data_IF_315930758369
#
_entry.id   IF_315930758369
#
_cell.length_a   1.000
_cell.length_b   1.000
_cell.length_c   1.000
_cell.angle_alpha   90.00
_cell.angle_beta   90.00
_cell.angle_gamma   90.00
#
_symmetry.space_group_name_H-M   'P 1'
#
loop_
_entity.id
_entity.type
_entity.pdbx_description
1 polymer ?
#
# COMPACT_ATOMS: atom_id res chain seq x y z
N UNK A 1 13.33 -8.41 -15.39
CA UNK A 1 12.51 -6.72 -16.20
C UNK A 1 11.29 -6.12 -15.10
N UNK A 2 11.29 -5.09 -14.86
CA UNK A 2 9.89 -4.80 -14.53
C UNK A 2 9.01 -4.49 -15.19
N UNK A 3 8.41 -5.77 -14.65
CA UNK A 3 6.78 -5.86 -15.04
C UNK A 3 5.68 -4.65 -14.46
N UNK A 4 5.54 -3.76 -15.70
CA UNK A 4 4.73 -2.97 -15.71
C UNK A 4 2.98 -3.49 -15.86
N UNK A 5 2.94 -4.24 -16.33
CA UNK A 5 1.10 -4.56 -16.12
C UNK A 5 0.80 -5.26 -14.88
N UNK A 6 1.78 -5.92 -14.13
CA UNK A 6 1.78 -6.43 -12.51
C UNK A 6 1.62 -5.17 -11.72
N UNK A 7 2.25 -3.85 -12.16
CA UNK A 7 2.26 -2.86 -11.46
C UNK A 7 1.21 -1.86 -11.38
N UNK A 8 0.67 -1.87 -12.39
CA UNK A 8 -0.64 -1.03 -13.22
C UNK A 8 -2.26 -2.35 -12.04
N UNK A 9 -1.86 -3.55 -12.07
CA UNK A 9 -3.32 -4.14 -11.88
C UNK A 9 -2.70 -4.04 -10.54
N UNK A 10 -1.93 -4.02 -9.90
CA UNK A 10 -1.83 -3.25 -8.23
C UNK A 10 -1.97 -2.50 -8.29
N UNK A 11 -1.84 -1.42 -8.70
CA UNK A 11 -2.54 0.04 -8.34
C UNK A 11 -3.94 -0.12 -8.85
N UNK A 12 -4.57 -0.42 -9.84
CA UNK A 12 -5.95 -0.58 -9.82
C UNK A 12 -6.84 -1.06 -8.57
N UNK A 13 -5.93 -2.58 -8.44
CA UNK A 13 -6.39 -3.21 -7.06
C UNK A 13 -6.51 -1.84 -5.60
N UNK A 14 -5.57 -1.23 -5.62
CA UNK A 14 -5.43 -0.26 -4.05
C UNK A 14 -6.28 0.80 -4.52
N UNK A 15 -6.49 1.81 -5.84
CA UNK A 15 -7.28 2.50 -6.05
C UNK A 15 -8.91 2.13 -6.19
N UNK A 16 -9.31 0.63 -6.62
CA UNK A 16 -10.18 0.58 -6.00
C UNK A 16 -11.26 -0.11 -4.71
N UNK A 17 -9.98 -0.34 -4.10
CA UNK A 17 -10.06 -0.33 -2.41
C UNK A 17 -10.02 0.77 -1.86
N UNK A 18 -9.49 1.84 -1.96
CA UNK A 18 -9.20 3.32 -1.05
C UNK A 18 -10.71 3.83 -2.04
N UNK A 19 -11.50 3.41 -2.95
CA UNK A 19 -13.21 4.07 -3.24
C UNK A 19 -13.75 3.06 -2.01
N UNK A 20 -13.40 1.50 -1.75
CA UNK A 20 -14.38 1.70 -0.73
C UNK A 20 -13.86 1.51 0.53
N UNK A 21 -12.34 2.07 0.98
CA UNK A 21 -12.71 2.61 2.39
C UNK A 21 -13.16 3.87 2.70
N UNK A 22 -12.89 4.80 1.17
CA UNK A 22 -13.51 6.08 1.61
C UNK A 22 -15.18 6.15 2.19
N UNK A 23 -16.04 4.54 1.31
CA UNK A 23 -17.04 4.73 1.82
C UNK A 23 -17.71 4.47 3.13
N UNK A 24 -16.94 3.20 3.75
CA UNK A 24 -16.46 2.76 4.97
C UNK A 24 -15.53 4.10 5.74
N UNK A 25 -15.42 5.29 5.62
CA UNK A 25 -14.99 6.52 6.44
C UNK A 25 -15.86 7.54 6.47
N UNK A 26 -17.16 7.06 5.97
CA UNK A 26 -18.12 7.76 5.95
C UNK A 26 -19.35 7.65 6.95
N UNK A 27 -19.17 6.44 7.64
CA UNK A 27 -19.76 5.71 8.31
C UNK A 27 -19.67 6.16 9.93
N UNK A 28 -20.74 6.88 10.32
CA UNK A 28 -20.72 7.46 12.15
C UNK A 28 -20.11 5.78 12.83
N UNK A 29 -19.19 7.06 14.01
CA UNK A 29 -18.83 6.47 14.75
C UNK A 29 -19.26 4.88 15.56
N UNK A 30 -20.23 5.47 15.69
CA UNK A 30 -21.70 4.44 16.52
C UNK A 30 -21.56 3.14 16.22
N UNK A 31 -22.01 3.14 14.60
CA UNK A 31 -21.80 2.05 13.34
C UNK A 31 -20.55 1.47 13.09
N UNK A 32 -19.26 2.78 13.31
CA UNK A 32 -18.09 1.93 13.23
C UNK A 32 -17.61 0.81 13.55
N UNK A 33 -17.95 1.24 15.11
CA UNK A 33 -17.83 -0.09 16.29
C UNK A 33 -18.36 -1.35 16.03
N UNK A 34 -18.93 -1.12 15.26
CA UNK A 34 -20.03 -2.46 15.06
C UNK A 34 -18.85 -3.36 14.29
N UNK A 35 -18.32 -4.96 14.63
CA UNK A 35 -18.07 -5.44 14.47
C UNK A 35 -16.80 -5.68 13.00
N UNK A 36 -18.63 -5.64 12.36
CA UNK A 36 -18.28 -5.98 10.70
C UNK A 36 -17.58 -5.19 10.01
N UNK A 37 -18.52 -3.48 9.89
CA UNK A 37 -17.50 -2.33 9.67
C UNK A 37 -15.88 -2.16 10.13
N UNK A 38 -15.80 -2.77 10.92
CA UNK A 38 -14.61 -2.19 11.74
C UNK A 38 -13.65 -3.34 11.19
N UNK A 39 -13.98 -4.98 10.96
CA UNK A 39 -13.40 -5.89 10.39
C UNK A 39 -13.19 -5.46 8.59
N UNK A 40 -13.75 -4.77 7.80
CA UNK A 40 -13.98 -4.61 6.77
C UNK A 40 -12.96 -3.43 6.17
N UNK A 41 -12.84 -2.48 7.38
CA UNK A 41 -11.49 -1.26 7.41
C UNK A 41 -10.48 -2.03 7.50
N UNK A 42 -10.21 -2.63 8.87
CA UNK A 42 -8.78 -3.11 8.72
C UNK A 42 -8.27 -4.12 7.41
N UNK A 43 -9.39 -4.64 7.12
CA UNK A 43 -8.85 -5.58 6.12
C UNK A 43 -8.55 -4.81 4.72
N UNK A 44 -9.12 -3.54 4.20
CA UNK A 44 -8.98 -2.82 3.27
C UNK A 44 -7.34 -1.85 3.54
N UNK A 45 -7.22 -1.65 4.73
CA UNK A 45 -5.82 -1.19 4.78
C UNK A 45 -4.84 -2.07 4.81
N UNK A 46 -5.29 -3.74 5.08
CA UNK A 46 -3.94 -4.62 5.36
C UNK A 46 -4.00 -5.11 3.24
N UNK A 47 -5.25 -4.95 2.50
CA UNK A 47 -4.55 -5.35 1.14
C UNK A 47 -3.90 -3.73 0.37
N UNK A 48 -4.58 -3.10 1.01
CA UNK A 48 -4.03 -2.18 0.18
C UNK A 48 -2.19 -1.84 0.52
N UNK A 49 -2.08 -1.96 1.93
CA UNK A 49 -0.77 -1.76 2.28
C UNK A 49 0.04 -3.21 1.78
N UNK A 50 -0.46 -4.03 1.49
CA UNK A 50 0.31 -5.31 1.02
C UNK A 50 0.57 -5.19 -0.26
N UNK A 51 -0.25 -4.57 -1.25
CA UNK A 51 -0.47 -4.56 -2.41
C UNK A 51 0.78 -3.22 -3.05
N UNK A 52 0.87 -2.18 -1.69
CA UNK A 52 2.04 -1.30 -2.28
C UNK A 52 3.28 -2.18 -1.73
N UNK A 53 3.31 -3.08 -0.82
CA UNK A 53 4.67 -3.74 -0.46
C UNK A 53 5.37 -4.45 -1.32
N UNK A 54 4.12 -5.19 -2.48
CA UNK A 54 4.11 -6.03 -3.54
C UNK A 54 4.96 -5.07 -4.50
N UNK A 55 4.37 -4.46 -4.46
CA UNK A 55 4.63 -3.17 -5.91
C UNK A 55 6.43 -2.73 -5.24
N UNK A 56 6.61 -2.36 -4.17
CA UNK A 56 8.06 -2.21 -3.87
C UNK A 56 9.02 -3.12 -4.07
N UNK A 57 8.49 -4.23 -3.47
CA UNK A 57 9.95 -5.97 -3.45
C UNK A 57 10.04 -6.07 -5.38
N UNK A 58 9.14 -5.85 -5.71
CA UNK A 58 9.08 -6.52 -7.53
C UNK A 58 10.09 -4.92 -7.89
N UNK A 59 10.05 -3.67 -7.50
CA UNK A 59 11.11 -2.73 -8.19
C UNK A 59 12.24 -2.49 -7.87
N UNK A 60 12.27 -3.51 -6.56
CA UNK A 60 13.59 -3.27 -5.55
C UNK A 60 14.58 -4.74 -6.21
N UNK A 61 13.64 -5.38 -6.52
CA UNK A 61 14.55 -6.84 -6.87
C UNK A 61 14.93 -6.33 -8.33
N UNK A 62 14.08 -5.96 -8.96
CA UNK A 62 14.19 -5.63 -10.29
C UNK A 62 15.62 -4.82 -10.94
N UNK A 63 15.54 -3.72 -9.60
CA UNK A 63 16.32 -2.65 -10.17
C UNK A 63 17.71 -3.29 -9.02
N UNK A 64 17.81 -4.32 -8.28
CA UNK A 64 19.05 -4.74 -7.77
C UNK A 64 19.27 -3.99 -6.78
N UNK A 65 18.13 -3.13 -5.78
CA UNK A 65 18.40 -2.43 -4.66
C UNK A 65 18.80 -2.79 -3.22
N UNK A 66 19.23 -2.97 -2.81
CA UNK A 66 19.24 -3.22 -1.21
C UNK A 66 18.16 -3.77 -0.51
N UNK A 67 18.17 -4.96 -0.40
CA UNK A 67 17.01 -5.50 0.23
C UNK A 67 16.21 -4.75 1.76
N UNK A 68 15.15 -4.38 1.85
CA UNK A 68 14.96 -3.82 3.09
C UNK A 68 14.73 -4.98 4.43
N UNK A 69 15.30 -5.23 5.51
CA UNK A 69 15.07 -5.99 6.43
C UNK A 69 13.54 -5.74 6.80
N UNK A 70 12.67 -5.38 6.62
CA UNK A 70 11.62 -5.00 7.33
C UNK A 70 10.32 -4.53 6.27
N UNK A 71 9.18 -4.82 6.28
CA UNK A 71 8.17 -5.00 4.86
C UNK A 71 8.21 -2.75 4.95
N UNK A 72 8.28 -2.10 6.01
CA UNK A 72 7.86 -0.97 6.21
C UNK A 72 9.28 -0.06 5.69
N UNK A 73 10.06 -0.92 5.91
CA UNK A 73 11.81 -0.25 5.14
C UNK A 73 11.14 -0.36 3.20
N UNK A 74 10.82 -1.06 2.77
CA UNK A 74 10.68 -1.36 1.36
C UNK A 74 10.10 0.50 0.98
N UNK A 75 9.08 1.05 1.28
CA UNK A 75 8.55 2.37 1.21
C UNK A 75 10.00 3.25 1.40
N UNK A 76 10.99 3.60 2.54
CA UNK A 76 12.00 3.96 2.37
C UNK A 76 13.12 3.81 1.38
N UNK A 77 13.10 2.54 0.67
CA UNK A 77 14.12 2.49 -0.26
C UNK A 77 13.86 2.69 -1.38
N UNK A 78 12.65 2.78 -2.03
CA UNK A 78 12.27 3.39 -3.17
C UNK A 78 12.05 4.53 -2.91
N UNK A 79 12.05 5.60 -2.13
CA UNK A 79 11.93 6.77 -1.29
C UNK A 79 13.40 7.61 -2.35
N UNK A 80 14.29 6.32 -1.11
CA UNK A 80 15.81 6.66 -1.84
C UNK A 80 16.18 6.66 -2.86
N UNK A 81 15.60 5.76 -3.75
CA UNK A 81 16.06 5.70 -5.07
C UNK A 81 14.60 6.88 -6.14
N UNK A 82 13.81 7.59 -5.59
CA UNK A 82 13.21 8.36 -6.06
C UNK A 82 12.10 8.04 -7.02
N UNK A 83 11.72 6.32 -6.80
CA UNK A 83 10.70 5.98 -7.72
C UNK A 83 8.83 6.76 -7.15
N UNK A 84 8.90 6.91 -5.47
CA UNK A 84 8.15 8.32 -5.09
C UNK A 84 8.44 9.02 -4.52
N UNK A 85 8.21 10.23 -3.91
CA UNK A 85 8.85 11.49 -3.02
C UNK A 85 9.59 10.75 -1.63
N UNK A 86 10.41 10.99 -1.50
CA UNK A 86 11.01 10.63 -0.34
C UNK A 86 10.08 11.07 1.38
N UNK A 87 9.26 12.19 1.01
CA UNK A 87 8.36 12.66 1.95
C UNK A 87 7.29 11.78 1.94
N UNK A 88 6.31 11.39 0.77
CA UNK A 88 5.58 10.17 0.73
C UNK A 88 6.55 8.92 1.57
N UNK A 89 7.36 8.64 0.99
CA UNK A 89 8.17 7.27 1.28
C UNK A 89 8.36 7.31 3.19
N UNK A 90 8.56 8.51 3.63
CA UNK A 90 8.37 8.79 5.29
C UNK A 90 7.09 8.59 5.89
N UNK A 91 6.56 9.44 5.20
CA UNK A 91 4.76 9.18 5.81
C UNK A 91 4.36 8.04 6.18
N UNK A 92 4.45 6.64 4.98
CA UNK A 92 3.75 5.38 4.56
C UNK A 92 4.51 4.21 5.25
N UNK A 93 6.19 4.72 5.66
CA UNK A 93 6.72 3.73 6.43
C UNK A 93 6.46 3.57 7.93
#
# INVERSE_FOLDING_TARGET
MIDIELIKRKLTQISNKLNELEEVAQTPKEKFAESLIHYEAERLVELIVGNAIDINFHIIKEKQLNAPIEYKESFKVIGRDKVISSELAYRIA
#
